data_IF_328175476475
#
_entry.id   IF_328175476475
#
_cell.length_a   1.000
_cell.length_b   1.000
_cell.length_c   1.000
_cell.angle_alpha   90.00
_cell.angle_beta   90.00
_cell.angle_gamma   90.00
#
_symmetry.space_group_name_H-M   'P 1'
#
loop_
_entity.id
_entity.type
_entity.pdbx_description
1 polymer ?
#
# COMPACT_ATOMS: atom_id res chain seq x y z
N UNK A 1 19.23 -33.51 19.15
CA UNK A 1 19.13 -33.78 17.39
C UNK A 1 18.75 -32.84 16.68
N UNK A 2 17.91 -31.32 17.07
CA UNK A 2 17.49 -30.99 16.53
C UNK A 2 18.32 -29.20 15.81
N UNK A 3 19.20 -29.40 16.61
CA UNK A 3 20.32 -27.99 16.35
C UNK A 3 20.85 -27.75 15.20
N UNK A 4 20.76 -28.93 14.22
CA UNK A 4 21.82 -29.41 12.90
C UNK A 4 20.99 -28.82 12.10
N UNK A 5 19.44 -28.62 11.87
CA UNK A 5 18.25 -28.21 10.90
C UNK A 5 18.35 -26.63 11.17
N UNK A 6 18.96 -26.06 12.19
CA UNK A 6 18.58 -24.20 12.58
C UNK A 6 19.51 -23.82 10.97
N UNK A 7 20.84 -24.35 10.93
CA UNK A 7 21.76 -23.50 9.44
C UNK A 7 20.94 -23.38 8.35
N UNK A 8 20.26 -24.11 8.35
CA UNK A 8 19.66 -24.38 6.77
C UNK A 8 18.42 -23.33 6.55
N UNK A 9 17.84 -23.20 7.72
CA UNK A 9 16.51 -22.32 7.86
C UNK A 9 17.20 -21.24 7.90
N UNK A 10 18.42 -20.30 8.13
CA UNK A 10 18.75 -19.00 7.62
C UNK A 10 19.27 -19.37 6.53
N UNK A 11 19.37 -19.88 5.67
CA UNK A 11 20.01 -19.98 4.47
C UNK A 11 18.39 -19.31 3.41
N UNK A 12 17.36 -20.30 3.70
CA UNK A 12 15.85 -19.93 2.87
C UNK A 12 15.66 -18.44 3.44
N UNK A 13 15.83 -17.96 4.25
CA UNK A 13 15.43 -16.71 4.74
C UNK A 13 16.31 -15.78 3.50
N UNK A 14 17.44 -16.12 3.50
CA UNK A 14 18.08 -14.90 3.03
C UNK A 14 17.63 -14.84 1.38
N UNK A 15 17.47 -15.59 0.74
CA UNK A 15 16.72 -16.33 -0.82
C UNK A 15 15.52 -15.17 -0.55
N UNK A 16 14.83 -15.78 0.62
CA UNK A 16 13.61 -14.90 0.43
C UNK A 16 13.77 -13.28 0.42
N UNK A 17 14.47 -12.65 1.68
CA UNK A 17 14.51 -11.43 1.38
C UNK A 17 15.27 -10.60 0.32
N UNK A 18 16.09 -11.06 -0.82
CA UNK A 18 16.65 -11.09 -1.75
C UNK A 18 15.28 -11.11 -2.82
N UNK A 19 14.92 -11.96 -2.82
CA UNK A 19 13.16 -11.94 -3.82
C UNK A 19 12.80 -10.66 -3.37
N UNK A 20 12.04 -10.24 -2.11
CA UNK A 20 11.44 -9.08 -1.90
C UNK A 20 12.51 -7.70 -1.95
N UNK A 21 13.58 -7.91 -2.15
CA UNK A 21 14.47 -6.51 -1.72
C UNK A 21 14.78 -6.82 -3.79
N UNK A 22 14.86 -7.40 -4.26
CA UNK A 22 14.41 -7.40 -6.01
C UNK A 22 13.12 -6.98 -6.24
N UNK A 23 11.81 -7.23 -5.74
CA UNK A 23 10.79 -6.79 -6.26
C UNK A 23 10.24 -5.32 -5.79
N UNK A 24 10.26 -5.00 -4.44
CA UNK A 24 10.40 -3.65 -4.19
C UNK A 24 11.41 -2.98 -5.49
N UNK A 25 12.25 -3.15 -4.97
CA UNK A 25 13.46 -2.61 -6.54
C UNK A 25 12.74 -2.37 -7.49
N UNK A 26 12.09 -3.48 -8.26
CA UNK A 26 11.03 -3.56 -9.75
C UNK A 26 9.80 -2.39 -9.72
N UNK A 27 8.99 -2.71 -8.60
CA UNK A 27 8.14 -1.77 -7.92
C UNK A 27 8.44 -0.28 -8.05
N UNK A 28 9.41 -0.17 -7.32
CA UNK A 28 9.61 1.08 -7.55
C UNK A 28 10.31 1.77 -9.08
N UNK A 29 11.19 0.86 -9.36
CA UNK A 29 11.38 1.27 -10.66
C UNK A 29 10.21 1.57 -11.79
N UNK A 30 9.38 0.59 -11.36
CA UNK A 30 8.22 1.01 -12.82
C UNK A 30 7.44 2.09 -12.32
N UNK A 31 7.17 2.36 -10.96
CA UNK A 31 6.76 3.46 -10.37
C UNK A 31 7.45 4.61 -10.85
N UNK A 32 8.36 5.25 -10.97
CA UNK A 32 9.24 6.13 -10.71
C UNK A 32 8.53 6.18 -12.49
N UNK A 33 9.15 4.71 -13.21
CA UNK A 33 8.87 5.46 -14.73
C UNK A 33 7.25 5.76 -15.11
N UNK A 34 6.47 5.38 -14.46
CA UNK A 34 5.53 5.90 -14.42
C UNK A 34 4.64 7.40 -14.29
N UNK A 35 5.53 7.69 -13.47
CA UNK A 35 5.23 9.16 -12.69
C UNK A 35 6.36 10.24 -13.53
N UNK A 36 7.36 10.17 -14.31
CA UNK A 36 8.35 10.50 -15.26
C UNK A 36 6.94 10.28 -16.83
N UNK A 37 6.90 9.10 -17.08
CA UNK A 37 5.89 9.33 -18.27
C UNK A 37 4.88 10.50 -18.50
N UNK A 38 3.90 10.33 -17.14
CA UNK A 38 3.25 11.14 -16.84
C UNK A 38 3.03 12.84 -16.86
N UNK A 39 4.14 13.07 -16.02
CA UNK A 39 5.06 14.45 -16.32
C UNK A 39 5.67 14.94 -17.02
N UNK A 40 5.98 14.16 -17.76
CA UNK A 40 5.87 14.69 -19.39
C UNK A 40 5.07 14.79 -20.03
N UNK A 41 3.85 14.26 -20.39
CA UNK A 41 2.60 14.10 -21.18
C UNK A 41 2.19 15.26 -20.14
N UNK A 42 2.11 15.86 -18.94
CA UNK A 42 1.89 16.60 -18.34
C UNK A 42 2.07 17.98 -18.27
N UNK A 43 3.32 17.98 -19.16
CA UNK A 43 4.45 19.69 -19.39
C UNK A 43 4.08 19.45 -20.63
N UNK A 44 3.70 18.76 -21.65
CA UNK A 44 4.00 18.75 -22.98
C UNK A 44 2.40 18.41 -23.86
N UNK A 45 1.30 18.22 -22.78
CA UNK A 45 -0.14 17.84 -23.61
C UNK A 45 -1.12 19.14 -23.07
N UNK A 46 -1.99 18.97 -23.89
CA UNK A 46 -3.47 19.84 -23.54
C UNK A 46 -4.16 19.14 -22.62
N UNK A 47 -4.89 20.44 -21.47
CA UNK A 47 -5.65 19.55 -20.23
C UNK A 47 -6.69 19.23 -20.31
N UNK A 48 -7.10 18.19 -21.40
CA UNK A 48 -8.43 17.23 -21.88
C UNK A 48 -8.35 16.58 -21.21
N UNK A 49 -6.78 16.03 -20.52
CA UNK A 49 -6.37 14.95 -20.28
C UNK A 49 -6.00 14.69 -18.76
N UNK A 50 -6.90 15.93 -18.21
CA UNK A 50 -6.67 15.60 -16.42
C UNK A 50 -7.09 14.77 -15.68
N UNK A 51 -8.57 13.86 -16.41
CA UNK A 51 -8.55 13.08 -15.87
C UNK A 51 -7.92 11.61 -16.19
N UNK A 52 -7.40 11.10 -16.71
CA UNK A 52 -6.31 9.96 -16.98
C UNK A 52 -5.14 10.50 -16.29
N UNK A 53 -5.12 11.73 -16.18
CA UNK A 53 -3.69 11.99 -15.41
C UNK A 53 -4.04 11.70 -13.67
N UNK A 54 -4.76 12.19 -13.33
CA UNK A 54 -5.35 11.82 -11.83
C UNK A 54 -5.05 10.12 -11.47
N UNK A 55 -6.00 9.53 -12.41
CA UNK A 55 -5.83 7.29 -11.93
C UNK A 55 -4.92 7.35 -12.30
N UNK A 56 -4.01 7.47 -12.85
CA UNK A 56 -2.11 7.20 -13.89
C UNK A 56 -1.40 7.40 -12.28
N UNK A 57 -1.40 8.30 -11.92
CA UNK A 57 -1.20 8.26 -10.37
C UNK A 57 -1.62 8.11 -9.47
N UNK A 58 -2.54 7.84 -9.84
CA UNK A 58 -3.20 6.62 -8.26
C UNK A 58 -2.73 5.31 -8.55
N UNK A 59 -2.11 5.28 -9.81
CA UNK A 59 -1.79 3.74 -9.95
C UNK A 59 -0.28 3.69 -9.83
N UNK A 60 0.16 4.72 -10.03
CA UNK A 60 1.76 5.03 -9.36
C UNK A 60 2.27 5.12 -7.89
N UNK A 61 1.06 5.05 -7.23
CA UNK A 61 0.79 5.67 -5.78
C UNK A 61 0.66 4.21 -5.13
N UNK A 62 -0.22 3.44 -5.85
CA UNK A 62 -0.47 2.20 -5.33
C UNK A 62 1.01 0.92 -5.74
N UNK A 63 1.77 1.25 -6.56
CA UNK A 63 2.99 0.53 -6.97
C UNK A 63 4.00 1.11 -5.63
N UNK A 64 4.14 2.62 -5.47
CA UNK A 64 4.96 2.63 -4.38
C UNK A 64 3.91 1.89 -2.74
N UNK A 65 3.54 1.79 -2.48
CA UNK A 65 2.70 1.37 -1.31
C UNK A 65 3.01 -0.60 -1.42
N UNK A 66 2.76 -1.02 -2.12
CA UNK A 66 3.40 -2.27 -2.51
C UNK A 66 4.83 -2.36 -2.48
N UNK A 67 5.30 -1.87 -2.56
CA UNK A 67 6.85 -1.91 -3.08
C UNK A 67 7.12 -1.36 -1.57
N UNK A 68 6.42 -0.63 -0.56
CA UNK A 68 6.95 0.04 0.66
C UNK A 68 6.30 -1.12 1.80
N UNK A 69 5.34 -2.44 1.46
CA UNK A 69 5.18 -3.15 1.81
C UNK A 69 5.66 -4.20 1.75
N UNK A 70 6.32 -4.38 0.30
CA UNK A 70 7.45 -5.62 0.04
C UNK A 70 8.87 -5.45 1.11
N UNK A 71 9.31 -4.27 1.05
CA UNK A 71 10.29 -3.52 1.89
C UNK A 71 9.98 -3.73 3.47
N UNK A 72 8.80 -3.57 3.89
CA UNK A 72 8.84 -3.64 5.17
C UNK A 72 8.68 -4.99 5.63
N UNK A 73 8.00 -5.92 5.00
CA UNK A 73 8.21 -7.94 4.73
C UNK A 73 9.71 -8.03 4.57
N UNK A 74 10.63 -7.32 4.08
CA UNK A 74 12.22 -7.68 3.88
C UNK A 74 13.03 -7.19 5.35
N UNK A 75 12.67 -6.23 5.47
CA UNK A 75 13.22 -5.66 6.88
C UNK A 75 12.98 -6.53 8.06
N UNK A 76 11.48 -7.14 8.28
CA UNK A 76 10.73 -7.44 9.40
C UNK A 76 11.55 -8.91 9.23
N UNK A 77 11.83 -9.57 8.35
CA UNK A 77 11.95 -10.82 7.91
C UNK A 77 13.52 -11.43 8.49
N UNK A 78 14.30 -10.27 8.00
CA UNK A 78 15.70 -10.33 8.16
C UNK A 78 16.20 -9.71 9.40
N UNK A 79 15.37 -8.66 10.13
CA UNK A 79 15.95 -8.42 11.68
C UNK A 79 14.94 -9.66 12.47
N UNK A 80 14.04 -10.09 12.11
CA UNK A 80 13.46 -11.93 13.01
C UNK A 80 14.36 -12.78 12.78
N UNK A 81 15.17 -13.06 12.13
CA UNK A 81 15.96 -14.49 11.41
C UNK A 81 17.80 -14.08 11.50
N UNK A 82 18.05 -13.02 11.14
CA UNK A 82 18.92 -12.76 10.91
C UNK A 82 20.23 -12.06 11.93
N UNK A 83 19.35 -11.21 12.66
CA UNK A 83 20.09 -10.15 13.31
C UNK A 83 19.10 -8.92 13.86
N UNK A 84 19.01 -9.10 15.58
CA UNK A 84 18.24 -8.20 15.85
C UNK A 84 18.81 -6.97 15.65
N UNK A 85 18.26 -5.83 14.91
CA UNK A 85 18.76 -4.43 14.00
C UNK A 85 18.27 -3.18 16.05
N UNK A 86 19.11 -2.85 16.15
CA UNK A 86 18.91 -1.87 17.14
C UNK A 86 18.25 -0.75 16.46
N UNK A 87 16.64 -0.78 16.04
CA UNK A 87 16.16 0.26 16.24
C UNK A 87 15.50 1.33 17.01
N UNK A 88 15.11 2.07 17.08
CA UNK A 88 14.58 3.26 18.13
C UNK A 88 13.18 2.74 18.32
N UNK A 89 12.72 2.47 19.14
CA UNK A 89 11.05 2.11 19.81
C UNK A 89 10.08 1.86 18.53
N UNK A 90 10.13 3.10 18.14
CA UNK A 90 8.46 3.36 16.90
C UNK A 90 9.09 2.16 15.88
N UNK A 91 9.67 1.44 15.39
CA UNK A 91 10.37 1.06 14.23
C UNK A 91 10.88 -0.51 14.85
N UNK A 92 10.66 -0.95 16.18
CA UNK A 92 11.32 -2.05 16.42
C UNK A 92 10.18 -3.49 16.92
N UNK A 93 10.36 -3.76 14.95
CA UNK A 93 9.44 -5.25 14.68
C UNK A 93 9.97 -6.19 15.86
N UNK A 94 8.98 -6.10 17.33
CA UNK A 94 9.06 -7.48 18.08
C UNK A 94 8.65 -8.80 17.82
N UNK A 95 8.13 -8.92 16.92
CA UNK A 95 7.31 -10.31 16.35
C UNK A 95 6.65 -10.43 14.95
N UNK A 96 6.94 -11.43 14.30
CA UNK A 96 6.50 -11.98 12.92
C UNK A 96 4.98 -11.37 13.07
N UNK A 97 4.28 -11.28 13.94
CA UNK A 97 2.88 -10.87 13.69
C UNK A 97 3.15 -9.25 13.53
N UNK A 98 3.82 -8.75 13.99
CA UNK A 98 3.90 -6.95 13.74
C UNK A 98 3.87 -7.29 12.37
N UNK A 99 4.88 -7.64 11.44
CA UNK A 99 5.29 -7.31 10.25
C UNK A 99 4.06 -7.93 9.40
N UNK A 100 3.04 -8.94 9.76
CA UNK A 100 2.39 -9.42 9.38
C UNK A 100 1.55 -8.72 9.18
N UNK A 101 0.89 -8.03 10.19
CA UNK A 101 -0.67 -7.53 10.37
C UNK A 101 -0.13 -5.81 9.60
N UNK A 102 1.67 -5.41 9.79
CA UNK A 102 1.58 -4.23 8.85
C UNK A 102 1.52 -4.38 7.00
N UNK A 103 1.97 -5.51 6.89
CA UNK A 103 2.15 -6.04 5.89
C UNK A 103 0.55 -6.36 5.01
N UNK A 104 -0.44 -7.00 6.38
CA UNK A 104 -2.02 -6.75 5.77
C UNK A 104 -2.38 -5.29 5.29
N UNK A 105 -1.93 -4.36 6.24
CA UNK A 105 -2.64 -2.72 6.21
C UNK A 105 -2.11 -2.77 4.76
N UNK A 106 -0.99 -2.65 4.36
CA UNK A 106 -0.35 -2.04 3.27
C UNK A 106 -1.23 -2.82 1.84
N UNK A 107 -1.67 -4.34 2.19
CA UNK A 107 -2.47 -5.03 1.39
C UNK A 107 -4.07 -4.20 0.98
N UNK A 108 -4.57 -4.17 1.77
CA UNK A 108 -5.85 -3.78 2.15
C UNK A 108 -5.50 -2.13 1.96
N UNK A 109 -4.66 -1.40 2.18
CA UNK A 109 -4.72 0.00 1.28
C UNK A 109 -4.33 0.19 -0.32
N UNK A 110 -3.66 -0.98 -0.55
CA UNK A 110 -3.81 -1.38 -1.86
C UNK A 110 -4.76 -1.68 -2.91
N UNK A 111 -5.42 -2.88 -2.50
CA UNK A 111 -6.62 -2.66 -2.44
C UNK A 111 -7.86 -2.31 -3.12
N UNK A 112 -7.76 -0.90 -2.10
CA UNK A 112 -8.90 0.09 -2.12
C UNK A 112 -8.50 1.46 -3.06
N UNK A 113 -6.86 1.54 -3.10
CA UNK A 113 -6.33 1.99 -3.97
C UNK A 113 -6.68 1.03 -5.78
N UNK A 114 -6.51 0.32 -6.04
CA UNK A 114 -7.06 -0.46 -6.84
C UNK A 114 -8.81 -0.24 -7.50
N UNK A 115 -9.45 -0.32 -6.44
CA UNK A 115 -10.61 0.08 -6.13
C UNK A 115 -11.03 0.94 -7.09
N UNK A 116 -10.15 2.08 -6.45
CA UNK A 116 -10.51 3.65 -7.45
C UNK A 116 -10.09 3.57 -8.51
N UNK A 117 -8.71 3.11 -8.95
CA UNK A 117 -8.27 3.16 -10.10
C UNK A 117 -9.71 2.38 -10.92
N UNK A 118 -9.98 1.14 -10.73
CA UNK A 118 -11.17 0.69 -11.34
C UNK A 118 -12.25 1.82 -11.54
N UNK A 119 -12.85 2.60 -10.48
CA UNK A 119 -13.74 2.87 -10.87
C UNK A 119 -13.93 4.30 -11.64
N UNK A 120 -12.89 5.22 -11.15
CA UNK A 120 -12.15 6.10 -12.16
C UNK A 120 -12.21 5.56 -13.53
N UNK A 121 -12.17 4.89 -14.09
CA UNK A 121 -11.82 4.10 -15.43
C UNK A 121 -13.21 3.70 -15.88
N UNK A 122 -14.10 3.35 -15.27
CA UNK A 122 -15.83 3.31 -15.40
C UNK A 122 -15.88 4.66 -15.88
N UNK A 123 -15.63 5.51 -14.63
CA UNK A 123 -16.43 7.06 -14.60
C UNK A 123 -16.17 8.00 -16.01
N UNK A 124 -14.84 7.68 -16.68
CA UNK A 124 -14.60 8.05 -17.65
C UNK A 124 -15.05 7.87 -18.94
N UNK A 125 -15.05 6.77 -18.96
CA UNK A 125 -15.87 5.55 -19.84
C UNK A 125 -17.60 6.24 -19.98
N UNK A 126 -17.81 6.37 -18.75
CA UNK A 126 -19.56 7.03 -18.63
C UNK A 126 -19.98 8.52 -19.22
N UNK A 127 -18.98 9.22 -19.19
CA UNK A 127 -18.62 10.52 -19.81
C UNK A 127 -18.91 10.91 -21.04
N UNK A 128 -18.49 9.65 -21.34
CA UNK A 128 -18.31 9.52 -22.87
C UNK A 128 -19.87 9.17 -23.39
N UNK A 129 -20.34 8.70 -22.80
CA UNK A 129 -21.66 7.68 -23.63
C UNK A 129 -23.09 8.71 -23.06
N UNK A 130 -24.03 8.88 -23.93
CA UNK A 130 -25.36 9.69 -23.96
C UNK A 130 -26.12 8.67 -22.42
N UNK A 131 -26.27 9.25 -21.77
CA UNK A 131 -26.86 8.82 -20.31
C UNK A 131 -28.06 7.83 -20.84
N UNK A 132 -28.02 6.66 -20.38
CA UNK A 132 -29.10 5.79 -19.35
C UNK A 132 -28.70 6.04 -18.01
N UNK A 133 -29.73 6.53 -17.68
CA UNK A 133 -29.75 6.53 -15.65
C UNK A 133 -29.57 5.13 -15.18
N UNK A 134 -29.89 3.89 -16.07
CA UNK A 134 -29.06 3.14 -15.30
C UNK A 134 -27.52 3.41 -14.67
N UNK A 135 -26.85 3.38 -15.74
CA UNK A 135 -25.45 3.21 -15.49
C UNK A 135 -24.73 4.41 -14.17
N UNK A 136 -25.77 5.77 -14.47
CA UNK A 136 -24.94 6.10 -13.16
C UNK A 136 -25.44 5.91 -11.73
N UNK A 137 -26.80 5.70 -11.79
CA UNK A 137 -27.13 4.38 -10.62
C UNK A 137 -26.45 3.56 -10.29
N UNK A 138 -25.85 2.59 -10.89
CA UNK A 138 -24.81 1.42 -10.73
C UNK A 138 -23.69 2.19 -10.53
N UNK A 139 -22.96 2.99 -10.88
CA UNK A 139 -22.02 3.95 -10.80
C UNK A 139 -21.98 4.21 -9.33
N UNK A 140 -23.05 4.96 -9.11
CA UNK A 140 -23.35 5.62 -7.20
C UNK A 140 -23.39 4.72 -6.10
N UNK A 141 -23.65 3.56 -6.40
CA UNK A 141 -24.17 2.39 -6.07
C UNK A 141 -22.87 1.76 -5.15
N UNK A 142 -22.09 1.11 -6.61
CA UNK A 142 -20.53 1.12 -6.03
C UNK A 142 -19.86 2.35 -5.30
N UNK A 143 -20.02 3.16 -5.20
CA UNK A 143 -19.14 4.28 -4.37
C UNK A 143 -19.66 4.47 -2.99
N UNK A 144 -20.72 3.93 -3.10
CA UNK A 144 -21.67 4.26 -2.05
C UNK A 144 -21.16 3.25 -0.69
N UNK A 145 -21.02 1.88 -1.38
CA UNK A 145 -20.79 0.43 -0.82
C UNK A 145 -19.34 0.50 -0.59
N UNK A 146 -18.26 0.62 -1.38
CA UNK A 146 -17.16 1.12 -1.01
C UNK A 146 -16.36 1.99 0.03
N UNK A 147 -17.35 3.35 0.09
CA UNK A 147 -17.38 4.24 0.91
C UNK A 147 -17.51 3.67 2.65
N UNK A 148 -18.61 2.89 2.56
CA UNK A 148 -18.76 2.31 3.63
C UNK A 148 -18.27 1.52 3.90
N UNK A 149 -17.60 0.58 3.34
CA UNK A 149 -16.88 -0.41 3.54
C UNK A 149 -15.42 0.06 4.49
N UNK A 150 -14.64 1.12 3.56
CA UNK A 150 -13.82 1.83 4.21
C UNK A 150 -14.11 2.89 5.70
N UNK A 151 -15.36 3.11 5.20
CA UNK A 151 -15.61 3.92 6.91
C UNK A 151 -15.79 2.61 7.97
N UNK A 152 -16.33 1.52 7.29
CA UNK A 152 -16.39 0.27 8.55
C UNK A 152 -15.00 0.14 8.88
N UNK A 153 -14.08 -0.56 8.00
CA UNK A 153 -13.00 -0.67 8.26
C UNK A 153 -11.80 0.56 9.76
N UNK A 154 -12.40 1.84 8.96
CA UNK A 154 -11.63 2.50 9.76
C UNK A 154 -12.19 2.92 11.02
N UNK A 155 -13.49 2.25 11.33
CA UNK A 155 -14.51 2.25 12.36
C UNK A 155 -13.83 1.19 13.93
N UNK A 156 -13.83 -0.06 12.84
CA UNK A 156 -13.25 -1.27 13.52
C UNK A 156 -12.02 -1.70 13.41
N UNK A 157 -11.00 -0.75 12.26
CA UNK A 157 -9.56 -0.96 12.90
C UNK A 157 -8.77 -0.09 13.19
N UNK A 158 -9.78 0.90 14.36
CA UNK A 158 -9.62 2.23 15.02
C UNK A 158 -9.34 2.48 16.56
N UNK A 159 -8.99 0.79 17.24
CA UNK A 159 -8.98 0.49 18.37
C UNK A 159 -7.24 0.54 18.58
N UNK A 160 -7.02 1.66 20.03
CA UNK A 160 -5.59 1.39 20.03
C UNK A 160 -4.62 2.44 19.63
N UNK A 161 -4.60 3.73 19.40
CA UNK A 161 -3.25 4.56 19.65
C UNK A 161 -3.82 5.28 20.43
N UNK A 162 -3.74 4.83 21.73
CA UNK A 162 -4.34 5.42 22.98
C UNK A 162 -2.96 6.02 23.65
N UNK A 163 -2.26 7.36 23.04
CA UNK A 163 -0.88 7.45 23.47
C UNK A 163 -1.23 7.91 25.08
N UNK A 164 0.00 7.66 26.10
CA UNK A 164 -0.27 7.99 26.91
C UNK A 164 -0.77 8.93 27.46
N UNK A 165 -2.06 9.52 28.39
CA UNK A 165 -1.80 10.71 28.99
C UNK A 165 -0.83 10.35 30.16
N UNK A 166 -0.17 11.57 30.00
CA UNK A 166 1.08 12.13 31.09
C UNK A 166 0.44 13.31 31.58
N UNK A 167 -0.40 13.23 32.28
CA UNK A 167 -1.01 14.63 32.91
C UNK A 167 0.32 14.89 34.20
N UNK A 168 0.87 16.39 34.65
CA UNK A 168 0.91 16.82 35.34
C UNK A 168 2.42 17.35 35.41
N UNK A 169 2.93 18.50 34.91
CA UNK A 169 3.93 19.22 36.20
C UNK A 169 4.43 20.55 35.60
N UNK A 170 3.76 21.69 36.37
CA UNK A 170 4.72 23.23 36.77
C UNK A 170 4.60 23.88 35.26
N UNK A 171 4.24 25.05 36.11
CA UNK A 171 4.27 26.33 35.59
C UNK A 171 3.47 27.33 35.87
#
# INVERSE_FOLDING_TARGET
MIHRFLPKARFLIVVAVLGLLAATAATYLMGAHLVVDQLDEAFWGNFEKLSQFEVQILQAIDLFLVGSGCLTLAIGMFSLFVRELNLPEPIRVRSFHEVKSMFANFLILSMAVSFLETFSHLESSIKGQQSNGIELLYSGAGTVLVTAALLAFKLYGGENQTGPTQAGADG
#
